data_IF_360160346225
#
_entry.id   IF_360160346225
#
_cell.length_a   1.000
_cell.length_b   1.000
_cell.length_c   1.000
_cell.angle_alpha   90.00
_cell.angle_beta   90.00
_cell.angle_gamma   90.00
#
_symmetry.space_group_name_H-M   'P 1'
#
loop_
_entity.id
_entity.type
_entity.pdbx_description
1 polymer ?
#
# COMPACT_ATOMS: atom_id res chain seq x y z
N UNK A 1 36.43 1.74 24.39
CA UNK A 1 35.61 1.67 23.15
C UNK A 1 34.23 1.92 23.66
N UNK A 2 33.83 2.62 22.38
CA UNK A 2 32.27 3.38 22.14
C UNK A 2 31.48 2.19 21.48
N UNK A 3 30.72 1.73 21.97
CA UNK A 3 29.14 0.32 21.57
C UNK A 3 28.70 1.16 20.47
N UNK A 4 29.30 0.30 19.83
CA UNK A 4 28.93 0.45 17.93
C UNK A 4 27.16 0.32 17.61
N UNK A 5 26.83 1.45 17.66
CA UNK A 5 24.89 1.32 17.64
C UNK A 5 24.79 0.99 16.43
N UNK A 6 24.20 -0.35 16.90
CA UNK A 6 23.65 -1.26 15.76
C UNK A 6 22.86 -1.01 14.84
N UNK A 7 22.75 -0.05 13.38
CA UNK A 7 21.98 0.53 13.17
C UNK A 7 20.90 -0.17 12.97
N UNK A 8 19.59 0.18 13.07
CA UNK A 8 18.34 -0.54 13.22
C UNK A 8 17.60 -1.15 12.11
N UNK A 9 17.57 -1.79 11.61
CA UNK A 9 16.96 -1.93 10.35
C UNK A 9 15.50 -1.87 10.60
N UNK A 10 14.27 -1.29 9.13
CA UNK A 10 13.30 -1.59 9.25
C UNK A 10 12.85 -2.92 8.72
N UNK A 11 11.20 -3.22 9.92
CA UNK A 11 11.04 -4.47 9.26
C UNK A 11 9.82 -4.01 9.35
N UNK A 12 9.13 -4.65 8.00
CA UNK A 12 7.54 -4.67 8.13
C UNK A 12 6.90 -5.56 8.89
N UNK A 13 5.68 -4.81 9.13
CA UNK A 13 4.50 -5.85 9.98
C UNK A 13 3.41 -5.37 9.75
N UNK A 14 2.40 -6.30 9.83
CA UNK A 14 1.03 -6.10 9.34
C UNK A 14 0.35 -4.69 9.37
N UNK A 15 0.74 -3.91 10.71
CA UNK A 15 0.21 -2.80 10.74
C UNK A 15 0.73 -2.01 9.53
N UNK A 16 1.93 -2.12 9.49
CA UNK A 16 2.30 -0.90 8.07
C UNK A 16 2.37 -1.78 6.93
N UNK A 17 1.59 -2.77 6.83
CA UNK A 17 1.47 -3.23 5.25
C UNK A 17 -0.25 -2.68 5.49
N UNK A 18 -1.10 -2.39 5.97
CA UNK A 18 -2.32 -1.69 5.95
C UNK A 18 -2.19 -0.70 5.52
N UNK A 19 -0.86 0.50 6.46
CA UNK A 19 -0.77 1.28 5.55
C UNK A 19 -0.38 1.65 4.50
N UNK A 20 0.57 0.68 4.05
CA UNK A 20 1.38 0.63 2.34
C UNK A 20 0.11 0.25 1.40
N UNK A 21 -0.59 -0.64 1.83
CA UNK A 21 -1.98 -1.31 1.10
C UNK A 21 -3.16 -0.02 0.42
N UNK A 22 -3.46 0.08 1.83
CA UNK A 22 -4.35 1.25 1.61
C UNK A 22 -3.90 2.44 0.49
N UNK A 23 -3.04 2.82 0.85
CA UNK A 23 -1.89 4.01 0.04
C UNK A 23 -1.84 3.84 -1.43
N UNK A 24 -1.86 2.46 -1.82
CA UNK A 24 -1.70 2.02 -3.21
C UNK A 24 -3.15 1.79 -3.49
N UNK A 25 -4.30 1.22 -2.86
CA UNK A 25 -5.38 1.05 -3.26
C UNK A 25 -5.54 2.66 -3.55
N UNK A 26 -5.67 3.31 -3.07
CA UNK A 26 -5.51 4.90 -3.03
C UNK A 26 -4.92 5.79 -4.18
N UNK A 27 -3.82 5.34 -4.57
CA UNK A 27 -3.30 6.41 -5.82
C UNK A 27 -3.22 4.86 -7.04
N UNK A 28 -3.56 3.73 -6.76
CA UNK A 28 -3.79 2.77 -7.50
C UNK A 28 -2.45 3.21 -8.69
N UNK A 29 -1.38 3.07 -8.62
CA UNK A 29 0.19 2.74 -9.16
C UNK A 29 0.09 2.02 -10.28
N UNK A 30 -1.31 1.00 -10.60
CA UNK A 30 -1.32 0.71 -12.18
C UNK A 30 -1.81 1.10 -13.18
N UNK A 31 -2.55 2.27 -12.97
CA UNK A 31 -3.11 2.97 -13.63
C UNK A 31 -2.31 4.24 -14.61
N UNK A 32 -1.01 4.77 -13.79
CA UNK A 32 -0.09 5.28 -13.92
C UNK A 32 0.26 5.43 -15.89
N UNK A 33 0.13 6.35 -16.12
CA UNK A 33 0.41 6.61 -17.95
C UNK A 33 2.17 6.04 -18.27
N UNK A 34 2.11 5.11 -19.23
CA UNK A 34 3.64 4.98 -19.50
C UNK A 34 4.82 5.68 -18.79
N UNK A 35 5.83 5.54 -18.51
CA UNK A 35 7.04 6.62 -17.63
C UNK A 35 6.59 6.95 -16.48
N UNK A 36 5.54 7.21 -16.05
CA UNK A 36 5.62 7.53 -14.84
C UNK A 36 4.60 6.41 -13.75
N UNK A 37 4.74 5.56 -13.60
CA UNK A 37 5.13 4.20 -12.51
C UNK A 37 5.91 4.48 -11.91
N UNK A 38 7.11 4.96 -12.10
CA UNK A 38 8.01 5.23 -10.95
C UNK A 38 7.86 6.50 -10.21
N UNK A 39 6.97 7.19 -10.13
CA UNK A 39 6.93 8.82 -9.95
C UNK A 39 5.81 8.41 -8.92
N UNK A 40 4.61 7.13 -9.36
CA UNK A 40 3.73 7.04 -8.76
C UNK A 40 4.42 6.01 -7.47
N UNK A 41 5.22 5.69 -7.52
CA UNK A 41 5.71 4.66 -6.25
C UNK A 41 6.33 5.44 -5.30
N UNK A 42 6.99 6.53 -6.15
CA UNK A 42 7.80 7.65 -4.95
C UNK A 42 6.40 8.54 -4.26
N UNK A 43 5.61 9.03 -4.94
CA UNK A 43 4.36 9.36 -4.35
C UNK A 43 3.94 8.35 -2.94
N UNK A 44 3.51 7.18 -3.56
CA UNK A 44 3.11 6.42 -2.39
C UNK A 44 3.77 6.34 -0.84
N UNK A 45 5.56 6.05 -1.75
CA UNK A 45 6.53 5.98 -0.44
C UNK A 45 6.64 7.47 0.58
N UNK A 46 6.33 8.35 -0.40
CA UNK A 46 5.68 9.28 0.46
C UNK A 46 5.04 9.73 1.30
N UNK A 47 3.62 9.46 1.01
CA UNK A 47 2.47 9.27 1.65
C UNK A 47 2.47 8.14 2.83
N UNK A 48 2.74 6.85 2.55
CA UNK A 48 3.73 6.13 3.65
C UNK A 48 3.97 6.32 4.50
N UNK A 49 5.34 7.05 4.57
CA UNK A 49 6.13 7.79 5.57
C UNK A 49 5.93 8.56 6.32
N UNK A 50 4.60 9.25 6.01
CA UNK A 50 3.87 10.44 6.54
C UNK A 50 2.98 10.35 7.60
N UNK A 51 2.28 8.85 6.84
CA UNK A 51 1.29 7.94 7.60
C UNK A 51 2.11 7.65 8.63
N UNK A 52 3.06 6.93 8.29
CA UNK A 52 4.12 6.57 9.60
C UNK A 52 4.54 7.57 10.61
N UNK A 53 5.15 8.46 10.47
CA UNK A 53 5.34 9.42 10.84
C UNK A 53 4.38 9.81 11.95
N UNK A 54 3.02 9.75 11.68
CA UNK A 54 2.18 9.96 12.32
C UNK A 54 1.73 9.29 14.07
N UNK A 55 1.84 7.90 13.28
CA UNK A 55 1.20 6.61 13.45
C UNK A 55 2.61 5.74 15.14
N UNK A 56 3.95 6.27 14.61
CA UNK A 56 4.76 6.19 15.11
C UNK A 56 6.32 7.28 15.13
N UNK A 57 6.19 8.36 16.22
CA UNK A 57 7.19 9.21 15.52
C UNK A 57 8.21 9.07 15.98
N UNK A 58 9.16 9.36 15.19
CA UNK A 58 10.50 8.67 15.29
C UNK A 58 10.80 7.25 14.54
N UNK A 59 10.02 6.72 14.01
CA UNK A 59 10.18 6.21 12.57
C UNK A 59 11.69 6.11 12.32
N UNK A 60 11.81 5.32 11.12
CA UNK A 60 12.57 5.30 9.96
C UNK A 60 11.86 5.90 8.49
N UNK A 61 12.85 7.05 7.58
CA UNK A 61 11.63 6.85 6.82
C UNK A 61 12.36 5.85 5.72
N UNK A 62 11.21 4.97 5.10
CA UNK A 62 11.31 4.22 3.92
C UNK A 62 11.45 4.35 2.74
N UNK A 63 12.79 4.32 2.12
CA UNK A 63 12.71 3.86 0.41
C UNK A 63 11.80 3.57 -0.11
N UNK A 64 10.66 4.59 -1.16
CA UNK A 64 9.93 3.93 -1.97
C UNK A 64 9.66 2.81 -2.42
N UNK A 65 11.01 2.77 -2.89
CA UNK A 65 11.03 1.52 -3.74
C UNK A 65 10.73 0.25 -2.35
N UNK A 66 11.73 0.17 -1.38
CA UNK A 66 11.32 -0.58 -0.73
C UNK A 66 9.65 -1.16 -0.45
N UNK A 67 8.87 0.31 -0.60
CA UNK A 67 7.82 -0.55 -0.26
C UNK A 67 6.78 -1.08 -1.69
N UNK A 68 7.08 -0.66 -2.75
CA UNK A 68 7.25 -1.39 -3.70
C UNK A 68 7.35 -3.11 -3.80
N UNK A 69 8.61 -3.14 -3.18
CA UNK A 69 8.99 -4.48 -3.02
C UNK A 69 7.64 -5.32 -2.12
N UNK A 70 7.96 -4.64 -1.31
CA UNK A 70 7.23 -5.16 0.02
C UNK A 70 5.60 -5.30 -0.66
N UNK A 71 5.06 -4.66 -1.48
CA UNK A 71 3.97 -4.44 -1.99
C UNK A 71 3.84 -5.66 -3.00
N UNK A 72 4.78 -5.97 -3.87
CA UNK A 72 5.33 -6.85 -4.78
C UNK A 72 5.01 -8.35 -3.68
N UNK A 73 6.37 -8.59 -2.68
CA UNK A 73 5.82 -9.59 -1.99
C UNK A 73 4.53 -10.15 -1.51
N UNK A 74 3.86 -9.60 -0.86
CA UNK A 74 2.29 -9.52 -0.32
C UNK A 74 1.64 -9.97 -1.41
N UNK A 75 1.46 -9.51 -2.95
CA UNK A 75 0.88 -9.65 -3.83
C UNK A 75 1.14 -11.66 -4.31
N UNK A 76 2.54 -12.00 -4.36
CA UNK A 76 2.75 -13.15 -4.89
C UNK A 76 2.85 -14.42 -3.51
N UNK A 77 2.95 -13.80 -2.29
CA UNK A 77 2.92 -14.75 -0.78
C UNK A 77 0.99 -15.31 -1.01
N UNK A 78 0.18 -13.97 -1.22
CA UNK A 78 -1.06 -14.23 -1.09
C UNK A 78 -1.37 -15.25 -2.75
N UNK A 79 -0.97 -14.78 -3.63
CA UNK A 79 -1.51 -15.71 -4.37
C UNK A 79 -0.93 -17.44 -4.61
N UNK A 80 0.59 -17.32 -3.77
CA UNK A 80 0.36 -18.88 -3.81
C UNK A 80 0.28 -19.86 -1.78
N UNK A 81 -0.79 -18.71 -1.78
CA UNK A 81 -1.29 -19.22 -0.39
C UNK A 81 -0.24 -19.65 0.94
N UNK A 82 0.78 -18.36 0.87
CA UNK A 82 1.54 -18.58 1.90
C UNK A 82 1.51 -17.72 2.49
N UNK A 83 0.39 -17.17 3.31
CA UNK A 83 0.24 -16.00 3.93
C UNK A 83 0.44 -16.49 5.37
N UNK A 84 1.18 -17.42 5.79
CA UNK A 84 1.30 -17.97 6.85
C UNK A 84 2.78 -17.46 7.73
N UNK A 85 3.50 -17.27 6.73
CA UNK A 85 5.13 -16.23 7.11
C UNK A 85 4.88 -14.93 7.37
N UNK A 86 3.86 -14.53 6.75
CA UNK A 86 3.40 -12.91 7.34
C UNK A 86 2.48 -13.06 8.68
N UNK A 87 1.98 -13.81 9.18
CA UNK A 87 0.66 -13.41 10.29
C UNK A 87 1.67 -13.59 11.65
N UNK A 88 3.09 -13.86 11.65
CA UNK A 88 3.73 -14.24 12.31
C UNK A 88 3.73 -12.72 14.15
N UNK A 89 3.62 -11.74 13.36
CA UNK A 89 3.47 -10.46 14.33
C UNK A 89 2.21 -9.72 14.01
N UNK A 90 1.14 -10.10 14.19
CA UNK A 90 0.18 -8.54 14.78
C UNK A 90 -1.43 -9.18 15.04
N UNK A 91 -2.17 -8.26 15.24
CA UNK A 91 -3.37 -8.57 15.78
C UNK A 91 -4.14 -8.93 14.43
N UNK A 92 -5.20 -10.22 14.99
CA UNK A 92 -6.17 -10.94 13.60
C UNK A 92 -6.59 -10.11 12.87
N UNK A 93 -7.19 -8.42 13.50
CA UNK A 93 -8.00 -7.41 12.91
C UNK A 93 -7.16 -6.82 11.80
N UNK A 94 -5.42 -6.50 12.08
CA UNK A 94 -4.58 -5.95 10.88
C UNK A 94 -4.38 -6.96 9.98
N UNK A 95 -3.90 -8.48 10.36
CA UNK A 95 -4.31 -9.50 9.29
C UNK A 95 -5.19 -9.58 8.53
N UNK A 96 -6.58 -9.58 8.90
CA UNK A 96 -7.91 -9.69 8.05
C UNK A 96 -7.78 -8.59 7.45
N UNK A 97 -7.61 -7.47 7.94
CA UNK A 97 -7.89 -6.18 7.27
C UNK A 97 -5.98 -6.17 6.01
N UNK A 98 -5.38 -6.82 5.60
CA UNK A 98 -4.50 -6.31 5.34
C UNK A 98 -4.78 -7.79 4.41
N UNK A 99 -5.43 -9.02 4.28
CA UNK A 99 -5.76 -9.93 3.30
C UNK A 99 -6.71 -9.46 2.31
N UNK A 100 -8.12 -8.54 3.47
CA UNK A 100 -9.21 -8.30 2.20
C UNK A 100 -8.49 -7.43 1.32
N UNK A 101 -7.55 -6.15 1.84
CA UNK A 101 -6.78 -5.31 0.88
C UNK A 101 -5.94 -5.84 -0.20
N UNK A 102 -5.30 -6.67 -0.02
CA UNK A 102 -4.45 -7.58 -0.84
C UNK A 102 -5.19 -7.90 -1.99
N UNK A 103 -6.98 -8.55 -1.19
CA UNK A 103 -7.46 -9.00 -2.59
C UNK A 103 -8.15 -8.03 -3.34
N UNK A 104 -8.37 -6.81 -3.17
CA UNK A 104 -8.64 -5.55 -3.80
C UNK A 104 -7.99 -5.18 -4.76
N UNK A 105 -6.60 -5.42 -4.30
CA UNK A 105 -5.55 -4.62 -4.88
C UNK A 105 -5.27 -5.52 -5.97
N UNK A 106 -4.95 -7.20 -5.55
CA UNK A 106 -4.04 -8.01 -6.55
C UNK A 106 -4.99 -8.07 -8.50
N UNK A 107 -6.19 -7.63 -8.37
CA UNK A 107 -6.65 -7.76 -9.48
C UNK A 107 -6.32 -7.39 -10.21
N UNK A 108 -5.38 -6.29 -10.35
CA UNK A 108 -4.67 -5.30 -11.59
C UNK A 108 -3.56 -5.68 -11.82
N UNK A 109 -2.67 -6.92 -11.44
CA UNK A 109 -2.19 -7.78 -11.76
C UNK A 109 -2.34 -8.30 -12.91
N UNK A 110 -3.24 -8.73 -13.01
CA UNK A 110 -3.33 -9.84 -14.08
C UNK A 110 -3.35 -9.33 -15.46
N UNK A 111 -4.03 -7.49 -15.67
CA UNK A 111 -4.49 -7.01 -16.94
C UNK A 111 -2.69 -6.71 -17.67
N UNK A 112 -1.93 -6.94 -16.51
CA UNK A 112 -0.17 -6.46 -17.39
C UNK A 112 0.60 -7.80 -17.40
N UNK A 113 0.44 -8.92 -16.95
CA UNK A 113 0.96 -10.19 -17.17
C UNK A 113 0.45 -10.68 -18.45
N UNK A 114 -0.45 -10.64 -18.58
CA UNK A 114 -0.80 -11.25 -20.11
C UNK A 114 -0.19 -10.86 -21.30
N UNK A 115 -0.03 -9.18 -21.25
CA UNK A 115 0.95 -9.02 -22.40
C UNK A 115 2.12 -9.04 -22.30
N UNK A 116 3.13 -9.55 -21.13
CA UNK A 116 4.08 -10.50 -20.91
C UNK A 116 4.14 -11.93 -21.73
N UNK A 117 3.40 -12.59 -21.04
CA UNK A 117 2.99 -13.73 -21.40
C UNK A 117 3.48 -14.31 -23.22
N UNK A 118 2.66 -13.16 -23.93
CA UNK A 118 2.50 -13.42 -25.37
C UNK A 118 3.80 -12.82 -26.07
N UNK A 119 4.60 -12.67 -25.68
CA UNK A 119 5.74 -12.33 -26.21
C UNK A 119 7.06 -13.13 -25.46
N UNK A 120 6.89 -14.41 -25.19
CA UNK A 120 7.58 -15.09 -24.67
C UNK A 120 7.32 -16.60 -25.60
N UNK A 121 7.18 -16.75 -26.39
CA UNK A 121 7.03 -18.00 -27.13
C UNK A 121 7.42 -17.89 -28.46
N UNK A 122 9.14 -18.48 -28.42
CA UNK A 122 9.59 -18.04 -29.88
C UNK A 122 11.07 -18.48 -29.78
N UNK A 123 11.41 -19.69 -28.77
CA UNK A 123 13.01 -20.00 -28.90
C UNK A 123 12.67 -21.16 -28.95
N UNK A 124 12.61 -22.53 -30.09
CA UNK A 124 12.87 -23.66 -29.75
C UNK A 124 14.29 -23.50 -30.58
N UNK A 125 15.11 -24.21 -29.37
CA UNK A 125 16.39 -24.54 -29.93
C UNK A 125 16.56 -25.99 -30.90
N UNK A 126 17.45 -25.52 -31.80
CA UNK A 126 17.57 -27.01 -32.58
C UNK A 126 19.29 -26.67 -32.39
N UNK A 127 20.06 -27.27 -31.71
CA UNK A 127 21.34 -28.05 -31.87
C UNK A 127 21.80 -28.71 -33.08
N UNK A 128 22.88 -28.37 -33.46
CA UNK A 128 24.01 -29.84 -34.33
C UNK A 128 24.07 -29.58 -35.38
N UNK A 129 25.97 -29.51 -35.82
CA UNK A 129 26.54 -29.66 -36.65
C UNK A 129 26.83 -28.90 -37.88
N UNK A 130 27.51 -27.35 -37.63
CA UNK A 130 29.27 -28.47 -38.50
C UNK A 130 29.80 -28.53 -40.21
N UNK A 131 30.29 -27.99 -41.00
CA UNK A 131 30.93 -27.68 -41.92
C UNK A 131 30.31 -27.48 -43.40
N UNK A 132 31.18 -26.34 -43.64
CA UNK A 132 31.88 -26.45 -45.32
C UNK A 132 31.23 -25.35 -46.00
N UNK A 133 31.92 -24.24 -46.20
CA UNK A 133 31.70 -23.88 -47.83
C UNK A 133 32.23 -24.28 -48.41
N UNK A 134 32.10 -24.33 -49.99
CA UNK A 134 32.84 -23.49 -51.23
C UNK A 134 31.87 -23.14 -52.23
N UNK A 135 32.18 -21.55 -52.84
CA UNK A 135 32.56 -21.44 -53.96
C UNK A 135 31.12 -21.52 -55.18
N UNK A 136 30.52 -21.10 -55.87
CA UNK A 136 31.52 -20.45 -56.96
C UNK A 136 30.15 -18.90 -57.43
N UNK A 137 30.21 -17.88 -58.02
CA UNK A 137 31.09 -17.04 -58.96
C UNK A 137 29.80 -17.25 -60.13
N UNK A 138 29.24 -15.95 -60.67
CA UNK A 138 29.19 -15.73 -61.89
C UNK A 138 28.53 -13.95 -62.15
N UNK A 139 28.98 -13.04 -62.60
CA UNK A 139 28.76 -11.89 -63.02
C UNK A 139 28.05 -11.68 -64.04
N UNK A 140 27.67 -10.16 -64.41
CA UNK A 140 27.99 -8.93 -64.06
C UNK A 140 27.66 -7.46 -64.68
N UNK A 141 27.63 -6.89 -63.89
CA UNK A 141 27.28 -5.18 -64.55
C UNK A 141 26.44 -4.67 -64.53
N UNK A 142 25.55 -3.19 -64.11
CA UNK A 142 24.94 -2.24 -64.57
C UNK A 142 25.32 -0.68 -63.64
N UNK A 143 26.16 0.21 -64.40
CA UNK A 143 26.58 1.44 -63.90
C UNK A 143 24.97 2.44 -63.45
N UNK A 144 25.06 2.72 -62.50
CA UNK A 144 25.27 4.15 -62.66
C UNK A 144 25.09 5.47 -61.26
N UNK A 145 25.68 6.23 -61.29
CA UNK A 145 26.10 7.55 -60.19
C UNK A 145 24.67 8.52 -60.04
N UNK A 146 25.42 9.19 -58.41
CA UNK A 146 25.13 10.54 -58.62
C UNK A 146 23.75 10.64 -57.80
N UNK A 147 23.33 11.35 -56.33
CA UNK A 147 23.54 12.76 -56.47
C UNK A 147 23.21 13.04 -54.92
N UNK A 148 23.99 14.22 -54.13
CA UNK A 148 24.24 14.55 -53.26
C UNK A 148 23.19 16.13 -53.43
N UNK A 149 23.16 16.85 -52.43
CA UNK A 149 22.29 17.75 -51.90
C UNK A 149 20.92 17.65 -51.85
N UNK A 150 19.86 18.50 -50.35
CA UNK A 150 20.49 19.16 -49.75
C UNK A 150 20.35 19.37 -48.15
N UNK A 151 20.64 19.44 -47.11
CA UNK A 151 20.16 19.72 -46.14
C UNK A 151 19.60 21.24 -46.17
N UNK A 152 18.53 21.60 -45.82
CA UNK A 152 17.64 23.10 -45.72
C UNK A 152 18.21 22.87 -43.84
N UNK A 153 18.47 23.77 -43.17
CA UNK A 153 17.91 24.42 -42.10
C UNK A 153 17.01 25.59 -42.32
N UNK A 154 15.95 25.53 -41.63
CA UNK A 154 15.28 26.80 -41.32
C UNK A 154 15.79 27.66 -40.11
N UNK A 155 15.49 29.19 -39.99
CA UNK A 155 15.84 29.39 -39.12
C UNK A 155 14.68 30.25 -38.17
N UNK A 156 13.95 29.15 -37.15
CA UNK A 156 13.45 29.43 -35.90
C UNK A 156 12.92 28.01 -35.45
N UNK A 157 13.82 27.81 -34.53
CA UNK A 157 13.09 26.24 -33.69
C UNK A 157 12.05 26.46 -32.97
N UNK A 158 10.77 25.50 -33.41
CA UNK A 158 9.96 24.69 -32.86
C UNK A 158 9.09 23.98 -33.67
N UNK A 159 9.03 22.62 -33.24
CA UNK A 159 8.66 21.43 -34.56
C UNK A 159 6.96 21.37 -34.16
N UNK A 160 6.33 21.92 -35.40
CA UNK A 160 4.59 21.76 -35.31
C UNK A 160 4.34 20.39 -35.83
N UNK A 161 3.44 20.05 -35.14
CA UNK A 161 2.60 18.73 -35.24
C UNK A 161 2.25 18.63 -36.57
N UNK A 162 1.96 17.26 -37.03
CA UNK A 162 1.42 17.15 -38.46
C UNK A 162 1.02 15.44 -38.12
N UNK A 163 0.39 15.13 -37.15
CA UNK A 163 -0.31 13.66 -37.02
C UNK A 163 -1.75 13.53 -37.97
N UNK A 164 -1.64 13.36 -38.90
CA UNK A 164 -3.36 13.08 -39.62
C UNK A 164 -4.03 12.44 -38.65
N UNK A 165 -5.33 13.14 -38.31
CA UNK A 165 -6.64 11.91 -37.47
C UNK A 165 -7.71 11.93 -38.67
N UNK A 166 -7.30 10.94 -39.07
CA UNK A 166 -8.86 10.71 -39.78
C UNK A 166 -10.20 10.63 -38.71
N UNK A 167 -11.02 11.11 -39.25
CA UNK A 167 -12.11 11.52 -38.19
C UNK A 167 -12.94 10.43 -38.88
N UNK A 168 -13.45 9.11 -38.32
CA UNK A 168 -14.15 8.40 -38.25
C UNK A 168 -15.50 8.97 -37.16
N UNK A 169 -16.77 9.56 -37.82
CA UNK A 169 -17.25 10.07 -36.99
C UNK A 169 -18.58 8.71 -36.84
N UNK A 170 -18.57 8.39 -35.55
CA UNK A 170 -19.45 7.15 -35.05
C UNK A 170 -20.43 7.69 -34.38
N UNK A 171 -21.61 8.01 -34.68
CA UNK A 171 -22.85 9.05 -34.01
C UNK A 171 -23.59 7.86 -33.30
N UNK A 172 -23.22 7.38 -32.14
CA UNK A 172 -24.02 6.38 -31.04
C UNK A 172 -23.55 7.16 -29.53
N UNK A 173 -24.84 6.58 -29.29
CA UNK A 173 -24.92 6.57 -27.78
C UNK A 173 -24.53 8.06 -26.78
N UNK A 174 -25.90 9.04 -26.76
CA UNK A 174 -26.11 9.97 -25.25
C UNK A 174 -26.84 8.90 -24.32
N UNK A 175 -27.49 8.36 -24.56
CA UNK A 175 -28.36 6.90 -23.55
C UNK A 175 -27.17 6.19 -22.53
N UNK A 176 -26.06 5.83 -23.33
CA UNK A 176 -24.94 5.30 -22.38
C UNK A 176 -24.46 6.11 -21.08
N UNK A 177 -24.28 7.52 -21.65
CA UNK A 177 -23.31 8.15 -21.04
C UNK A 177 -24.22 8.60 -19.81
N UNK A 178 -25.99 8.86 -20.12
CA UNK A 178 -26.83 9.04 -19.04
C UNK A 178 -26.38 7.51 -18.29
N UNK A 179 -27.01 6.69 -18.13
CA UNK A 179 -26.65 5.68 -17.59
C UNK A 179 -25.36 4.94 -16.72
N UNK A 180 -23.95 5.37 -16.92
CA UNK A 180 -23.30 5.66 -16.44
C UNK A 180 -23.14 6.66 -15.70
N UNK A 181 -23.64 7.47 -15.40
CA UNK A 181 -23.66 8.60 -14.65
C UNK A 181 -24.50 8.09 -13.59
N UNK A 182 -25.96 7.32 -13.80
CA UNK A 182 -26.40 6.79 -12.43
C UNK A 182 -26.23 6.49 -11.98
N UNK A 183 -25.61 4.76 -12.67
CA UNK A 183 -24.21 3.97 -11.39
C UNK A 183 -23.70 4.94 -11.14
N UNK A 184 -22.78 5.72 -11.46
CA UNK A 184 -21.70 6.76 -10.69
C UNK A 184 -22.89 7.11 -9.45
N UNK A 185 -23.70 7.75 -9.83
CA UNK A 185 -24.35 8.26 -8.60
C UNK A 185 -24.69 6.97 -7.23
N UNK A 186 -25.36 6.07 -7.48
CA UNK A 186 -25.72 5.37 -7.25
C UNK A 186 -24.72 4.85 -5.69
N UNK A 187 -23.28 4.32 -6.79
CA UNK A 187 -22.34 4.10 -6.39
C UNK A 187 -21.65 5.03 -4.89
N UNK A 188 -21.47 6.25 -5.12
CA UNK A 188 -21.23 7.23 -4.36
C UNK A 188 -22.07 7.41 -3.67
N UNK A 189 -23.34 7.18 -3.80
CA UNK A 189 -24.57 7.16 -2.36
C UNK A 189 -24.66 6.49 -1.65
N UNK A 190 -24.58 4.69 -2.03
CA UNK A 190 -24.22 3.58 -1.38
C UNK A 190 -22.73 3.72 -0.68
N UNK A 191 -21.53 4.18 -0.88
CA UNK A 191 -20.19 4.77 -0.41
C UNK A 191 -20.41 5.37 0.76
N UNK A 192 -21.19 6.77 0.45
CA UNK A 192 -21.28 7.52 1.80
C UNK A 192 -22.49 6.87 2.70
N UNK A 193 -23.28 6.08 2.19
CA UNK A 193 -23.99 5.63 3.39
C UNK A 193 -23.31 4.20 4.09
N UNK A 194 -22.53 3.46 3.44
CA UNK A 194 -21.56 2.66 4.54
C UNK A 194 -20.44 3.35 5.08
N UNK A 195 -20.13 4.54 4.55
CA UNK A 195 -19.16 5.29 5.82
C UNK A 195 -19.96 5.90 6.89
N UNK A 196 -21.29 6.68 6.72
CA UNK A 196 -21.65 7.03 7.59
C UNK A 196 -22.33 5.89 8.96
N UNK A 197 -23.00 4.40 8.33
CA UNK A 197 -23.06 3.25 9.12
C UNK A 197 -21.38 3.14 9.55
N UNK A 198 -20.44 3.14 9.57
CA UNK A 198 -19.16 2.49 10.01
C UNK A 198 -18.66 3.61 11.19
N UNK A 199 -19.15 4.43 10.66
CA UNK A 199 -18.76 6.28 11.45
C UNK A 199 -19.67 6.09 12.82
N UNK A 200 -21.27 5.64 12.34
CA UNK A 200 -22.00 6.15 13.45
C UNK A 200 -21.67 4.42 14.69
N UNK A 201 -21.20 3.19 14.07
CA UNK A 201 -21.06 1.94 14.37
C UNK A 201 -19.80 2.49 15.46
N UNK A 202 -18.62 2.92 14.76
CA UNK A 202 -17.66 3.54 15.62
C UNK A 202 -17.59 4.43 16.43
N UNK A 203 -18.64 5.40 16.87
CA UNK A 203 -18.90 6.07 18.04
C UNK A 203 -19.49 5.02 19.05
N UNK A 204 -20.46 4.09 18.51
CA UNK A 204 -21.36 3.54 19.90
C UNK A 204 -20.27 2.62 20.65
N UNK A 205 -19.23 2.17 19.45
CA UNK A 205 -18.85 1.24 20.13
C UNK A 205 -17.57 1.89 21.27
N UNK A 206 -16.91 3.63 20.76
CA UNK A 206 -16.18 4.47 21.81
C UNK A 206 -16.75 4.73 22.77
N UNK A 207 -18.34 5.30 22.72
CA UNK A 207 -18.97 5.68 23.73
C UNK A 207 -19.22 4.45 24.87
N UNK A 208 -19.34 3.10 24.38
CA UNK A 208 -19.67 2.11 25.42
C UNK A 208 -18.00 1.81 26.13
N UNK A 209 -17.44 1.83 25.40
CA UNK A 209 -15.67 1.53 25.97
C UNK A 209 -15.45 2.47 27.11
N UNK A 210 -15.89 3.76 26.45
CA UNK A 210 -15.76 5.17 27.87
C UNK A 210 -16.18 5.04 28.92
N UNK A 211 -17.63 4.06 28.80
CA UNK A 211 -18.35 3.55 29.84
C UNK A 211 -18.19 2.72 30.84
N UNK A 212 -17.37 1.95 30.34
CA UNK A 212 -16.61 0.32 30.88
C UNK A 212 -15.32 1.03 31.40
N UNK A 213 -14.78 2.10 31.00
CA UNK A 213 -13.81 3.07 31.72
C UNK A 213 -13.74 3.51 33.18
N UNK A 214 -14.89 4.38 32.35
CA UNK A 214 -15.68 5.44 33.88
C UNK A 214 -15.87 4.32 34.94
N UNK A 215 -16.48 2.93 34.99
CA UNK A 215 -16.81 2.47 35.72
C UNK A 215 -15.63 1.26 36.26
N UNK A 216 -14.98 0.70 35.59
CA UNK A 216 -13.33 0.28 36.18
C UNK A 216 -13.04 1.38 36.99
N UNK A 217 -12.89 2.59 36.65
CA UNK A 217 -12.28 3.68 37.27
C UNK A 217 -13.03 3.75 38.70
N UNK A 218 -14.60 4.13 38.85
CA UNK A 218 -15.04 3.76 40.24
C UNK A 218 -14.70 2.25 40.86
N UNK A 219 -14.40 2.05 40.48
CA UNK A 219 -14.69 0.51 41.09
C UNK A 219 -13.08 0.51 41.74
N UNK A 220 -11.73 1.06 40.91
CA UNK A 220 -10.95 1.17 41.61
C UNK A 220 -10.51 1.89 43.28
N UNK A 221 -11.22 3.35 42.30
CA UNK A 221 -11.35 4.46 43.33
C UNK A 221 -12.15 3.73 44.68
N UNK A 222 -13.29 2.80 44.53
CA UNK A 222 -13.80 2.51 45.77
C UNK A 222 -12.88 1.32 46.69
N UNK A 223 -11.97 0.62 45.52
CA UNK A 223 -11.31 -0.49 46.49
C UNK A 223 -10.10 0.00 46.91
N UNK A 224 -9.47 1.52 46.88
CA UNK A 224 -8.62 2.32 47.52
C UNK A 224 -9.01 2.78 48.38
N UNK A 225 -10.29 3.30 48.08
CA UNK A 225 -11.22 4.21 49.48
C UNK A 225 -11.34 2.97 50.56
N UNK A 226 -11.29 1.66 50.14
CA UNK A 226 -11.82 0.46 51.31
C UNK A 226 -10.18 0.04 52.36
N UNK A 227 -9.25 0.09 51.07
CA UNK A 227 -7.90 -0.28 51.39
C UNK A 227 -7.62 0.93 52.51
N UNK A 228 -7.69 2.44 52.31
CA UNK A 228 -7.37 2.94 53.09
C UNK A 228 -8.33 2.86 54.79
N UNK A 229 -9.53 3.13 54.38
CA UNK A 229 -10.51 2.75 55.48
C UNK A 229 -10.12 1.90 56.81
N UNK A 230 -10.15 0.32 55.92
CA UNK A 230 -9.19 -0.66 56.55
C UNK A 230 -8.07 0.15 57.54
N UNK A 231 -7.40 0.34 56.64
CA UNK A 231 -5.76 0.82 57.14
C UNK A 231 -5.86 1.98 58.66
N UNK A 232 -6.57 2.84 58.10
CA UNK A 232 -7.12 4.13 59.39
C UNK A 232 -7.82 2.82 60.35
N UNK A 233 -8.89 2.27 60.40
CA UNK A 233 -9.34 2.23 61.12
C UNK A 233 -8.53 0.61 62.23
N UNK A 234 -7.41 -0.05 61.52
CA UNK A 234 -6.10 -0.59 61.83
C UNK A 234 -5.37 0.18 63.22
N UNK A 235 -5.25 1.29 62.31
CA UNK A 235 -4.35 2.52 63.17
C UNK A 235 -5.09 2.87 64.43
N UNK A 236 -6.50 3.58 64.35
CA UNK A 236 -7.03 3.59 65.14
C UNK A 236 -7.02 2.79 66.81
N UNK A 237 -7.85 1.45 66.50
CA UNK A 237 -7.10 0.42 67.25
C UNK A 237 -5.65 0.33 68.20
N UNK A 238 -5.08 0.47 66.99
CA UNK A 238 -3.60 0.49 68.12
C UNK A 238 -3.35 1.57 68.76
N UNK A 239 -3.77 3.11 68.24
CA UNK A 239 -3.85 3.97 69.09
C UNK A 239 -4.69 3.73 70.38
N UNK A 240 -5.97 3.06 70.48
CA UNK A 240 -6.83 2.84 71.74
C UNK A 240 -6.29 1.96 72.37
N UNK A 241 -5.28 0.68 71.94
CA UNK A 241 -4.88 0.01 72.50
C UNK A 241 -3.50 0.68 73.74
N UNK A 242 -2.88 0.97 73.20
CA UNK A 242 -1.77 2.18 73.38
C UNK A 242 -2.14 3.07 74.72
N UNK A 243 -3.36 3.82 74.58
CA UNK A 243 -4.00 4.55 75.36
C UNK A 243 -3.82 3.75 76.73
N UNK A 244 -5.34 2.62 76.39
CA UNK A 244 -5.61 1.82 77.53
C UNK A 244 -3.91 0.83 78.39
N UNK A 245 -3.39 0.51 77.77
CA UNK A 245 -1.79 0.52 78.36
C UNK A 245 -1.24 1.57 79.49
N UNK A 246 -1.51 2.68 78.67
CA UNK A 246 -0.51 3.85 79.51
C UNK A 246 -1.60 4.43 80.27
N UNK A 247 -3.00 4.01 80.48
CA UNK A 247 -3.87 4.41 81.69
C UNK A 247 -3.80 3.02 82.76
N UNK A 248 -2.90 2.35 82.13
CA UNK A 248 -3.15 1.21 83.66
C UNK A 248 -1.86 0.56 84.06
N UNK A 249 -0.75 1.87 83.65
CA UNK A 249 0.12 2.27 84.55
C UNK A 249 0.07 3.15 85.82
#
# INVERSE_FOLDING_TARGET
>A
MAPEQNKRTFRFKPAHDVILLKEVARQRPWTAVHGETLSSWEAIGHAFNAQLAVVRPGSLTIDPKACQRRYKALIDSFISGDLSSLRSTGTPEEVNEREQLIAETKDHRAERGDRRSSRGGGAEAHSIDSHGSPLTDMLPEGTNVNEQHKRSLDVNGSPINAAKRVRTSVAASGDASAALNSLAIEFLQRHLQEESVRRHNELRLAEEKLDLEKQRFEIEKREREATLAMMNGQLELIKQLSRDLQSKR
#
